data_IF_330548537908
#
_entry.id   IF_330548537908
#
_cell.length_a   1.000
_cell.length_b   1.000
_cell.length_c   1.000
_cell.angle_alpha   90.00
_cell.angle_beta   90.00
_cell.angle_gamma   90.00
#
_symmetry.space_group_name_H-M   'P 1'
#
loop_
_entity.id
_entity.type
_entity.pdbx_description
1 polymer ?
#
# COMPACT_ATOMS: atom_id res chain seq x y z
N UNK A 1 -3.62 -24.24 9.75
CA UNK A 1 -3.08 -23.64 8.31
C UNK A 1 -2.87 -22.30 8.28
N UNK A 2 -2.01 -22.02 7.65
CA UNK A 2 -1.50 -21.00 7.10
C UNK A 2 -1.21 -20.70 5.79
N UNK A 3 -1.88 -19.45 5.18
CA UNK A 3 -1.53 -18.81 3.62
C UNK A 3 -0.44 -17.68 3.61
N UNK A 4 0.06 -17.44 2.56
CA UNK A 4 0.91 -16.42 3.17
C UNK A 4 1.06 -15.86 1.50
N UNK A 5 1.01 -14.55 1.77
CA UNK A 5 1.09 -13.88 0.20
C UNK A 5 1.65 -13.07 0.18
N UNK A 6 2.16 -12.13 -0.41
CA UNK A 6 3.29 -10.72 -0.94
C UNK A 6 2.79 -9.93 -1.58
N UNK A 7 2.97 -8.61 -1.92
CA UNK A 7 2.25 -7.79 -2.66
C UNK A 7 3.44 -6.66 -2.57
N UNK A 8 3.95 -5.67 -3.44
CA UNK A 8 4.86 -4.77 -3.66
C UNK A 8 3.97 -3.47 -4.03
N UNK A 9 4.09 -2.66 -3.15
CA UNK A 9 3.76 -1.55 -3.09
C UNK A 9 4.79 -0.17 -3.50
N UNK A 10 4.95 0.54 -4.12
CA UNK A 10 5.32 1.76 -4.59
C UNK A 10 4.89 2.62 -4.65
N UNK A 11 5.27 3.83 -3.50
CA UNK A 11 5.01 4.91 -2.78
C UNK A 11 5.60 6.27 -2.69
N UNK A 12 5.58 7.14 -2.83
CA UNK A 12 5.82 8.44 -2.37
C UNK A 12 5.18 9.27 -1.19
N UNK A 13 6.31 9.69 -0.36
CA UNK A 13 5.38 10.99 0.52
C UNK A 13 7.00 11.17 1.22
N UNK A 14 6.21 12.61 2.24
CA UNK A 14 7.02 13.55 3.21
C UNK A 14 6.27 13.51 4.57
N UNK A 15 7.11 14.06 5.39
CA UNK A 15 6.27 14.20 6.90
C UNK A 15 6.39 15.68 7.01
N UNK A 16 4.93 16.30 6.31
CA UNK A 16 5.50 17.72 6.90
C UNK A 16 5.36 18.29 8.46
N UNK A 17 6.08 19.10 8.77
CA UNK A 17 6.16 19.49 9.86
C UNK A 17 7.61 18.64 10.63
N UNK A 18 7.59 17.83 10.16
CA UNK A 18 8.91 16.76 11.13
C UNK A 18 9.79 17.72 11.00
N UNK A 19 10.98 17.24 11.49
CA UNK A 19 12.00 18.12 11.85
C UNK A 19 13.32 16.87 11.43
N UNK A 20 13.97 16.64 10.14
CA UNK A 20 14.45 15.72 9.84
C UNK A 20 14.71 15.26 8.24
N UNK A 21 15.21 14.33 7.78
CA UNK A 21 15.26 13.69 6.70
C UNK A 21 13.35 13.79 5.95
N UNK A 22 13.03 13.21 6.79
CA UNK A 22 11.79 12.47 5.69
C UNK A 22 10.80 13.44 6.23
N UNK A 23 11.02 15.08 6.16
CA UNK A 23 10.44 16.02 5.76
C UNK A 23 10.51 16.71 4.35
N UNK A 24 11.60 15.81 3.66
CA UNK A 24 11.53 15.93 1.67
C UNK A 24 11.00 15.05 1.36
N UNK A 25 10.56 15.30 -0.23
CA UNK A 25 10.13 13.91 -0.71
C UNK A 25 10.73 12.93 -1.32
N UNK A 26 10.44 11.90 -0.42
CA UNK A 26 11.25 10.33 -0.91
C UNK A 26 10.26 9.27 -1.37
N UNK A 27 10.62 8.20 -2.19
CA UNK A 27 10.21 7.39 -2.28
C UNK A 27 10.52 6.18 -1.45
N UNK A 28 9.24 4.99 -1.84
CA UNK A 28 9.87 3.54 -0.94
C UNK A 28 9.17 2.68 -2.06
N UNK A 29 9.57 1.16 -1.91
CA UNK A 29 9.25 0.37 -2.26
C UNK A 29 8.43 -0.80 -0.88
N UNK A 30 7.47 -0.67 -0.55
CA UNK A 30 6.89 -1.48 0.45
C UNK A 30 6.73 -3.05 -0.04
N UNK A 31 6.88 -4.05 1.17
CA UNK A 31 6.10 -5.21 1.17
C UNK A 31 4.96 -5.24 1.91
N UNK A 32 3.72 -5.64 1.38
CA UNK A 32 2.77 -5.72 2.18
C UNK A 32 3.34 -7.45 2.39
N UNK A 33 2.83 -8.31 3.79
CA UNK A 33 2.72 -9.60 3.88
C UNK A 33 1.47 -9.80 4.32
N UNK A 34 0.72 -10.92 3.56
CA UNK A 34 -0.42 -11.31 4.49
C UNK A 34 -0.35 -12.94 4.65
N UNK A 35 -1.08 -12.87 5.87
CA UNK A 35 -0.89 -14.12 6.34
C UNK A 35 -2.51 -14.55 6.97
N UNK A 36 -3.24 -15.61 6.17
CA UNK A 36 -4.39 -16.23 6.83
C UNK A 36 -4.04 -17.61 7.07
N UNK A 37 -4.85 -17.58 8.24
CA UNK A 37 -4.90 -18.84 9.18
C UNK A 37 -6.08 -19.31 9.70
N UNK A 38 -6.31 -20.74 9.81
CA UNK A 38 -7.73 -20.91 9.98
C UNK A 38 -7.74 -22.59 9.63
N UNK A 39 -8.77 -23.35 9.70
CA UNK A 39 -9.13 -24.86 9.29
C UNK A 39 -8.83 -24.91 7.77
N UNK A 40 -8.46 -26.22 7.09
CA UNK A 40 -8.45 -26.62 6.32
C UNK A 40 -9.86 -26.97 5.73
N UNK A 41 -9.94 -26.10 4.40
CA UNK A 41 -11.07 -26.28 3.57
C UNK A 41 -11.64 -27.61 3.52
N UNK A 42 -12.22 -28.61 3.17
CA UNK A 42 -12.81 -29.47 2.72
C UNK A 42 -12.73 -29.36 1.30
N UNK A 43 -11.68 -29.99 0.79
CA UNK A 43 -11.41 -30.46 -0.66
C UNK A 43 -10.19 -29.47 -1.29
N UNK A 44 -9.64 -28.22 -0.73
CA UNK A 44 -8.57 -27.67 -0.96
C UNK A 44 -7.89 -27.62 0.41
N UNK A 45 -6.52 -28.32 0.31
CA UNK A 45 -5.56 -28.40 0.85
C UNK A 45 -5.16 -26.52 1.21
N UNK A 46 -5.71 -25.76 1.45
CA UNK A 46 -5.69 -24.56 2.26
C UNK A 46 -6.26 -23.64 2.31
N UNK A 47 -5.82 -22.49 3.44
CA UNK A 47 -7.36 -21.84 4.06
C UNK A 47 -7.63 -20.83 3.51
N UNK A 48 -7.07 -20.05 2.16
CA UNK A 48 -7.54 -19.47 1.51
C UNK A 48 -6.66 -19.42 0.12
N UNK A 49 -7.07 -19.26 -0.99
CA UNK A 49 -6.13 -19.46 -2.15
C UNK A 49 -5.63 -17.58 -2.39
N UNK A 50 -4.61 -18.37 -2.36
CA UNK A 50 -3.15 -16.98 -2.39
C UNK A 50 -3.52 -16.03 -3.39
N UNK A 51 -3.90 -16.68 -4.82
CA UNK A 51 -4.32 -15.10 -5.68
C UNK A 51 -6.35 -14.97 -5.20
N UNK A 52 -6.62 -15.12 -4.57
CA UNK A 52 -8.00 -14.74 -3.93
C UNK A 52 -7.57 -13.48 -3.22
N UNK A 53 -6.65 -13.60 -2.14
CA UNK A 53 -5.67 -12.51 -1.01
C UNK A 53 -5.31 -11.87 -2.10
N UNK A 54 -4.37 -11.99 -2.45
CA UNK A 54 -3.71 -10.89 -3.34
C UNK A 54 -4.86 -10.13 -3.99
N UNK A 55 -6.10 -10.45 -4.94
CA UNK A 55 -6.99 -10.17 -6.02
C UNK A 55 -7.68 -9.04 -5.04
N UNK A 56 -8.08 -9.60 -3.50
CA UNK A 56 -8.75 -9.00 -2.20
C UNK A 56 -8.15 -7.78 -1.79
N UNK A 57 -6.87 -7.76 -1.74
CA UNK A 57 -5.75 -6.81 -0.90
C UNK A 57 -5.34 -5.84 -1.87
N UNK A 58 -5.30 -6.17 -3.35
CA UNK A 58 -5.32 -5.11 -4.33
C UNK A 58 -5.82 -4.12 -4.56
N UNK A 59 -7.38 -4.69 -4.60
CA UNK A 59 -8.65 -3.71 -4.38
C UNK A 59 -8.47 -2.74 -3.25
N UNK A 60 -7.47 -2.50 -2.44
CA UNK A 60 -7.72 -1.74 -1.24
C UNK A 60 -6.74 -1.00 -1.74
N UNK A 61 -5.03 -1.63 -2.19
CA UNK A 61 -3.62 -1.48 -2.19
C UNK A 61 -3.70 -0.28 -3.54
N UNK A 62 -4.19 -0.83 -4.45
CA UNK A 62 -4.34 -0.30 -5.63
C UNK A 62 -4.27 1.00 -5.86
N UNK A 63 -4.95 1.97 -4.86
CA UNK A 63 -4.92 3.85 -4.50
C UNK A 63 -3.88 4.22 -4.17
N UNK A 64 -3.07 3.03 -3.45
CA UNK A 64 -1.61 3.55 -2.93
C UNK A 64 -0.57 3.38 -3.49
N UNK A 65 -0.62 2.42 -4.34
CA UNK A 65 0.53 2.16 -5.24
C UNK A 65 0.63 3.33 -6.46
N UNK A 66 2.11 3.78 -6.63
CA UNK A 66 2.42 4.29 -7.61
C UNK A 66 2.05 6.10 -6.87
N UNK A 67 1.51 6.16 -5.86
CA UNK A 67 1.04 7.49 -5.49
C UNK A 67 1.24 8.13 -4.49
N UNK A 68 1.21 9.40 -4.35
CA UNK A 68 1.93 10.52 -3.80
C UNK A 68 0.97 10.48 -2.58
N UNK A 69 1.75 9.96 -1.22
CA UNK A 69 0.78 10.03 0.34
C UNK A 69 1.04 11.44 1.06
N UNK A 70 0.49 12.05 1.18
CA UNK A 70 0.22 13.13 1.85
C UNK A 70 -0.89 13.37 2.92
N UNK A 71 -0.45 14.46 3.82
CA UNK A 71 -0.93 14.85 5.29
C UNK A 71 -1.56 15.56 4.58
N UNK A 72 -3.01 15.77 5.02
CA UNK A 72 -4.56 16.28 4.67
C UNK A 72 -3.82 18.17 4.07
N UNK A 73 -3.11 18.30 5.36
CA UNK A 73 -2.38 20.02 5.42
C UNK A 73 -1.97 20.66 4.84
N UNK A 74 -0.41 19.24 3.97
CA UNK A 74 0.42 19.59 3.80
C UNK A 74 -0.27 20.68 2.72
N UNK A 75 1.06 21.62 2.77
CA UNK A 75 1.10 22.64 1.10
C UNK A 75 1.45 22.28 0.11
N UNK A 76 2.22 21.37 0.10
CA UNK A 76 2.42 20.27 -1.13
C UNK A 76 1.48 20.13 -2.43
N UNK A 77 0.29 20.18 -1.65
CA UNK A 77 -1.16 19.17 -1.70
C UNK A 77 -1.72 19.90 -3.62
N UNK A 78 -0.82 21.82 -3.11
CA UNK A 78 -0.69 22.59 -4.50
C UNK A 78 -1.12 21.73 -5.81
N UNK A 79 0.14 21.07 -5.75
CA UNK A 79 0.46 20.50 -7.03
C UNK A 79 -0.19 19.83 -7.90
N UNK A 80 -0.97 19.07 -7.12
CA UNK A 80 -2.53 18.78 -7.65
C UNK A 80 -3.08 19.52 -8.95
N UNK A 81 -2.85 20.89 -8.84
CA UNK A 81 -3.73 21.51 -9.93
C UNK A 81 -2.71 21.82 -11.33
N UNK A 82 -1.67 21.51 -10.86
CA UNK A 82 -0.62 21.89 -11.56
C UNK A 82 -0.27 20.72 -13.02
N UNK A 83 0.04 19.60 -11.86
CA UNK A 83 0.75 18.55 -12.11
C UNK A 83 -0.13 17.11 -12.24
N UNK A 84 -0.42 16.66 -13.38
CA UNK A 84 -1.34 15.48 -12.85
C UNK A 84 -0.36 14.22 -12.50
N UNK A 85 -0.88 14.49 -11.24
CA UNK A 85 -0.41 13.50 -9.97
C UNK A 85 -1.65 12.19 -9.28
N UNK A 86 -1.23 11.64 -9.01
CA UNK A 86 -2.07 10.59 -8.38
C UNK A 86 -1.73 10.49 -6.55
N UNK A 87 -2.61 11.43 -6.01
CA UNK A 87 -2.50 11.76 -4.27
C UNK A 87 -3.42 11.18 -3.62
N UNK A 88 -2.80 10.65 -2.59
CA UNK A 88 -4.09 9.70 -1.92
C UNK A 88 -3.62 10.49 -0.24
#
# INVERSE_FOLDING_TARGET
MRSITKLDLQYAHRFYGFKGEAQYLHGHTGVLTIEVEGSINSGVNMVFPCNEIQKTAWEVLKNFDHALILREDDPLLIVKKVVNLKIY
#
